data_IF_478500645598
#
_entry.id   IF_478500645598
#
_cell.length_a   1.000
_cell.length_b   1.000
_cell.length_c   1.000
_cell.angle_alpha   90.00
_cell.angle_beta   90.00
_cell.angle_gamma   90.00
#
_symmetry.space_group_name_H-M   'P 1'
#
loop_
_entity.id
_entity.type
_entity.pdbx_description
1 polymer ?
#
# COMPACT_ATOMS: atom_id res chain seq x y z
N UNK A 1 -37.03 15.25 -18.24
CA UNK A 1 -35.84 14.34 -18.60
C UNK A 1 -34.47 14.02 -18.01
N UNK A 2 -34.58 15.16 -16.87
CA UNK A 2 -32.56 14.48 -16.07
C UNK A 2 -32.52 13.91 -15.38
N UNK A 3 -34.06 13.10 -15.12
CA UNK A 3 -32.91 11.43 -14.15
C UNK A 3 -32.49 10.15 -15.61
N UNK A 4 -32.84 9.97 -16.27
CA UNK A 4 -32.97 9.20 -17.81
C UNK A 4 -30.89 9.50 -18.19
N UNK A 5 -30.77 10.77 -18.01
CA UNK A 5 -28.46 11.08 -18.11
C UNK A 5 -28.30 11.22 -17.39
N UNK A 6 -28.89 11.54 -15.67
CA UNK A 6 -28.10 10.71 -15.24
C UNK A 6 -27.68 9.77 -14.57
N UNK A 7 -28.56 9.12 -14.77
CA UNK A 7 -28.42 7.29 -14.46
C UNK A 7 -27.62 6.51 -15.66
N UNK A 8 -27.78 7.11 -16.92
CA UNK A 8 -26.77 6.31 -18.15
C UNK A 8 -25.13 6.86 -18.13
N UNK A 9 -24.97 8.28 -17.81
CA UNK A 9 -23.82 8.89 -17.15
C UNK A 9 -23.41 8.34 -16.12
N UNK A 10 -23.85 7.16 -15.10
CA UNK A 10 -23.33 6.76 -13.93
C UNK A 10 -23.36 5.37 -14.59
N UNK A 11 -24.10 4.30 -15.37
CA UNK A 11 -23.82 3.65 -15.60
C UNK A 11 -21.94 3.11 -16.25
N UNK A 12 -22.32 4.26 -17.32
CA UNK A 12 -21.45 4.51 -18.36
C UNK A 12 -20.04 4.65 -17.30
N UNK A 13 -19.88 5.53 -16.41
CA UNK A 13 -18.64 5.58 -15.61
C UNK A 13 -18.29 4.15 -14.66
N UNK A 14 -19.73 3.95 -14.25
CA UNK A 14 -19.66 2.50 -13.27
C UNK A 14 -18.35 1.71 -14.04
N UNK A 15 -18.80 1.39 -15.80
CA UNK A 15 -18.38 0.14 -16.31
C UNK A 15 -16.80 0.90 -17.02
N UNK A 16 -17.12 2.01 -17.00
CA UNK A 16 -15.52 2.51 -17.39
C UNK A 16 -14.55 1.85 -16.24
N UNK A 17 -14.81 2.04 -14.99
CA UNK A 17 -14.28 2.38 -13.41
C UNK A 17 -13.94 0.38 -13.45
N UNK A 18 -14.70 -0.07 -13.83
CA UNK A 18 -14.95 -1.84 -14.08
C UNK A 18 -13.63 -2.36 -14.74
N UNK A 19 -14.14 -1.95 -16.07
CA UNK A 19 -13.29 -1.95 -16.95
C UNK A 19 -11.61 -1.55 -16.63
N UNK A 20 -11.20 -0.27 -15.93
CA UNK A 20 -10.04 0.20 -15.69
C UNK A 20 -9.37 -1.03 -14.43
N UNK A 21 -10.56 -1.38 -13.72
CA UNK A 21 -9.56 -2.09 -12.86
C UNK A 21 -9.52 -3.99 -13.06
N UNK A 22 -10.25 -4.39 -13.94
CA UNK A 22 -9.91 -5.34 -15.19
C UNK A 22 -8.78 -5.23 -15.35
N UNK A 23 -8.36 -4.13 -16.43
CA UNK A 23 -7.20 -4.05 -17.08
C UNK A 23 -5.76 -3.79 -16.22
N UNK A 24 -6.48 -3.27 -15.09
CA UNK A 24 -4.77 -3.26 -13.81
C UNK A 24 -4.51 -4.34 -13.70
N UNK A 25 -5.60 -5.53 -12.98
CA UNK A 25 -5.87 -6.65 -12.80
C UNK A 25 -4.62 -7.64 -13.65
N UNK A 26 -5.45 -7.22 -15.36
CA UNK A 26 -4.56 -7.99 -16.27
C UNK A 26 -2.99 -7.44 -16.52
N UNK A 27 -2.67 -6.51 -16.63
CA UNK A 27 -1.73 -5.70 -16.72
C UNK A 27 -0.13 -6.38 -15.32
N UNK A 28 -0.78 -6.12 -14.19
CA UNK A 28 0.44 -6.96 -13.24
C UNK A 28 0.10 -8.23 -13.21
N UNK A 29 -0.83 -9.47 -13.78
CA UNK A 29 -0.85 -10.47 -13.91
C UNK A 29 0.12 -10.78 -15.10
N UNK A 30 0.61 -10.26 -16.07
CA UNK A 30 1.10 -10.09 -16.97
C UNK A 30 2.79 -9.60 -16.88
N UNK A 31 3.02 -9.06 -15.68
CA UNK A 31 4.36 -8.44 -15.02
C UNK A 31 5.02 -9.74 -14.32
N UNK A 32 4.50 -10.76 -13.59
CA UNK A 32 4.73 -11.74 -13.21
C UNK A 32 5.37 -12.51 -13.93
N UNK A 33 4.95 -12.62 -15.68
CA UNK A 33 5.97 -13.49 -16.39
C UNK A 33 6.95 -12.90 -16.59
N UNK A 34 7.32 -11.36 -17.01
CA UNK A 34 8.26 -10.55 -17.41
C UNK A 34 9.86 -9.91 -16.42
N UNK A 35 9.53 -10.46 -15.14
CA UNK A 35 10.26 -10.17 -14.21
C UNK A 35 10.91 -11.75 -13.77
N UNK A 36 12.26 -11.54 -13.79
CA UNK A 36 13.27 -13.23 -12.99
C UNK A 36 13.35 -12.75 -11.22
N UNK A 37 13.27 -11.54 -11.13
CA UNK A 37 13.45 -11.24 -9.68
C UNK A 37 11.67 -10.76 -9.09
N UNK A 38 12.38 -11.34 -7.78
CA UNK A 38 10.69 -10.92 -6.78
C UNK A 38 10.75 -9.69 -6.17
N UNK A 39 12.01 -8.89 -6.35
CA UNK A 39 12.05 -7.60 -5.60
C UNK A 39 11.55 -6.40 -6.92
N UNK A 40 12.42 -6.74 -8.37
CA UNK A 40 11.47 -5.80 -9.35
C UNK A 40 10.27 -6.01 -9.68
N UNK A 41 9.84 -7.26 -9.53
CA UNK A 41 8.29 -7.07 -9.60
C UNK A 41 7.55 -6.80 -8.45
N UNK A 42 7.36 -7.38 -7.11
CA UNK A 42 6.97 -6.35 -6.25
C UNK A 42 7.22 -4.82 -6.11
N UNK A 43 8.12 -4.14 -6.61
CA UNK A 43 8.25 -2.64 -6.71
C UNK A 43 7.84 -2.48 -7.91
N UNK A 44 7.44 -2.82 -8.28
CA UNK A 44 6.26 -2.66 -10.20
C UNK A 44 5.24 -2.87 -9.54
N UNK A 45 4.71 -3.56 -9.03
CA UNK A 45 3.36 -3.55 -8.06
C UNK A 45 3.03 -2.71 -7.72
N UNK A 46 3.68 -2.46 -6.51
CA UNK A 46 3.12 -1.44 -5.55
C UNK A 46 3.57 -0.01 -6.00
N UNK A 47 4.02 0.48 -7.44
CA UNK A 47 4.18 1.50 -8.09
C UNK A 47 2.97 1.64 -9.00
N UNK A 48 2.06 0.17 -9.26
CA UNK A 48 0.76 0.44 -9.92
C UNK A 48 0.00 0.59 -9.16
N UNK A 49 0.05 -0.13 -7.93
CA UNK A 49 -1.35 0.23 -6.92
C UNK A 49 -1.27 1.78 -6.46
N UNK A 50 -0.18 2.30 -5.80
CA UNK A 50 0.15 3.73 -5.20
C UNK A 50 -0.55 4.77 -6.33
N UNK A 51 -0.43 3.90 -7.90
CA UNK A 51 -0.98 5.15 -8.75
C UNK A 51 -2.94 5.03 -9.00
N UNK A 52 -3.11 3.80 -8.84
CA UNK A 52 -4.23 3.56 -8.86
C UNK A 52 -5.60 4.09 -8.28
N UNK A 53 -4.36 3.59 -6.12
CA UNK A 53 -5.17 4.29 -5.25
C UNK A 53 -4.92 5.65 -5.19
N UNK A 54 -4.37 6.37 -5.58
CA UNK A 54 -4.01 7.88 -5.93
C UNK A 54 -3.34 8.09 -4.47
N UNK A 55 -2.61 7.23 -4.35
CA UNK A 55 -1.87 7.61 -2.94
C UNK A 55 -0.61 8.05 -3.07
N UNK A 56 -0.09 8.79 -1.72
CA UNK A 56 1.01 9.10 -1.86
C UNK A 56 2.60 8.31 -2.12
N UNK A 57 2.10 7.50 -1.28
CA UNK A 57 3.14 6.33 -0.99
C UNK A 57 2.05 5.07 -0.63
N UNK A 58 2.91 3.80 -0.76
CA UNK A 58 2.56 2.20 -0.57
C UNK A 58 3.55 1.51 0.03
N UNK A 59 3.37 1.00 0.93
CA UNK A 59 4.48 -0.13 1.07
C UNK A 59 4.16 -1.51 1.71
N UNK A 60 5.10 -2.26 1.43
CA UNK A 60 4.75 -4.29 1.96
C UNK A 60 5.93 -4.02 3.53
N UNK A 61 5.56 -4.46 4.40
CA UNK A 61 5.83 -4.40 5.30
C UNK A 61 5.87 -6.03 5.81
N UNK A 62 7.14 -7.25 6.45
CA UNK A 62 6.63 -8.66 6.52
C UNK A 62 7.11 -8.71 7.72
N UNK A 63 6.66 -9.35 8.31
CA UNK A 63 7.72 -10.38 9.81
C UNK A 63 8.59 -10.76 10.01
N UNK A 64 9.77 -10.46 10.40
CA UNK A 64 11.02 -11.12 11.00
C UNK A 64 10.56 -11.61 12.18
N UNK A 65 10.29 -13.10 11.86
CA UNK A 65 9.96 -13.97 12.94
C UNK A 65 11.23 -14.51 13.88
N UNK A 66 12.80 -13.76 13.49
CA UNK A 66 13.56 -14.00 14.64
C UNK A 66 13.57 -13.15 15.40
N UNK A 67 13.29 -11.81 15.18
CA UNK A 67 13.37 -10.44 16.19
C UNK A 67 12.11 -10.22 17.06
N UNK A 68 10.98 -10.72 16.38
CA UNK A 68 9.43 -10.60 16.29
C UNK A 68 8.97 -8.89 16.08
N UNK A 69 9.68 -8.77 14.58
CA UNK A 69 9.53 -7.25 14.18
C UNK A 69 8.75 -7.19 13.24
N UNK A 70 8.19 -6.27 12.55
CA UNK A 70 8.01 -6.27 11.39
C UNK A 70 8.83 -5.24 10.68
N UNK A 71 8.89 -5.54 9.34
CA UNK A 71 10.22 -4.69 8.59
C UNK A 71 9.65 -4.56 7.53
N UNK A 72 10.26 -2.69 7.16
CA UNK A 72 9.70 -2.45 5.67
C UNK A 72 10.76 -2.91 4.31
N UNK A 73 9.76 -3.57 3.49
CA UNK A 73 10.80 -4.77 2.38
C UNK A 73 10.82 -3.99 1.36
N UNK A 74 9.64 -3.59 1.23
CA UNK A 74 9.39 -1.91 -0.51
C UNK A 74 8.44 -0.66 -0.23
N UNK A 75 9.08 -0.20 -0.88
CA UNK A 75 8.27 1.09 -0.68
C UNK A 75 8.00 2.28 -1.88
N UNK A 76 6.98 2.87 -2.51
CA UNK A 76 6.59 3.24 -3.88
C UNK A 76 7.86 4.47 -3.89
N UNK A 77 7.98 4.99 -2.81
CA UNK A 77 8.55 6.29 -2.72
C UNK A 77 9.99 6.53 -2.57
N UNK A 78 10.44 5.17 -1.85
CA UNK A 78 11.74 5.08 -1.73
C UNK A 78 12.35 3.51 -2.52
N UNK A 79 12.83 4.23 -4.09
CA UNK A 79 13.23 3.63 -5.12
C UNK A 79 14.86 2.98 -4.95
N UNK A 80 15.52 3.27 -3.87
CA UNK A 80 16.99 2.99 -3.73
C UNK A 80 17.60 2.02 -3.05
N UNK A 81 17.29 1.77 -2.18
CA UNK A 81 17.70 0.64 -1.29
C UNK A 81 17.09 0.23 -0.06
N UNK A 82 16.64 -1.13 -0.17
CA UNK A 82 16.49 -2.51 0.59
C UNK A 82 16.90 -2.27 1.99
N UNK A 83 18.37 -2.74 1.83
CA UNK A 83 18.94 -2.55 3.16
C UNK A 83 18.84 -0.95 4.39
N UNK A 84 18.14 0.01 3.95
CA UNK A 84 17.61 1.22 4.63
C UNK A 84 16.37 0.53 4.79
N UNK A 85 15.61 0.46 4.44
CA UNK A 85 13.95 -0.26 4.51
C UNK A 85 13.84 -0.99 5.78
N UNK A 86 14.98 -2.14 5.90
CA UNK A 86 15.01 -3.14 6.55
C UNK A 86 15.86 -2.42 8.48
N UNK A 87 16.09 -1.22 7.84
CA UNK A 87 16.63 -0.68 9.34
C UNK A 87 15.32 0.08 9.86
N UNK A 88 14.13 0.30 9.28
CA UNK A 88 12.85 0.37 9.62
C UNK A 88 12.25 -0.32 10.45
N UNK A 89 11.93 -0.64 11.48
CA UNK A 89 11.25 -1.83 12.31
C UNK A 89 10.59 -1.25 13.33
N UNK A 90 9.31 -1.79 13.28
CA UNK A 90 8.28 -1.80 14.48
C UNK A 90 7.91 -2.93 15.02
N UNK A 91 8.13 -3.07 16.62
CA UNK A 91 7.71 -4.13 17.11
C UNK A 91 5.69 -4.68 16.94
N UNK A 92 5.74 -5.83 17.20
CA UNK A 92 4.40 -6.10 16.56
C UNK A 92 3.74 -5.66 17.76
N UNK A 93 3.95 -5.62 18.65
CA UNK A 93 2.95 -4.71 19.72
C UNK A 93 2.82 -3.44 19.14
N UNK A 94 3.26 -3.01 18.94
CA UNK A 94 3.38 -1.41 18.39
C UNK A 94 2.45 -0.70 16.80
N UNK A 95 2.19 -0.12 16.94
CA UNK A 95 1.96 0.63 15.66
C UNK A 95 0.35 0.15 15.09
N UNK A 96 0.05 1.09 14.50
CA UNK A 96 -1.27 0.22 13.51
C UNK A 96 -0.81 -1.14 12.76
N UNK A 97 0.19 -1.12 11.93
CA UNK A 97 0.50 -2.39 11.45
C UNK A 97 1.01 -3.74 12.19
N UNK A 98 1.43 -3.25 13.17
CA UNK A 98 1.43 -4.28 14.60
C UNK A 98 -0.23 -4.73 15.24
N UNK A 99 -0.91 -4.16 15.46
CA UNK A 99 -2.68 -4.06 15.53
C UNK A 99 -3.59 -4.84 14.10
N UNK A 100 -2.70 -4.45 13.24
CA UNK A 100 -3.68 -5.27 12.02
C UNK A 100 -2.96 -6.45 11.31
N UNK A 101 -1.32 -6.54 11.72
CA UNK A 101 -0.93 -8.23 11.66
C UNK A 101 -1.44 -9.25 12.90
N UNK A 102 -1.48 -8.60 14.44
CA UNK A 102 -2.25 -9.54 15.19
C UNK A 102 -3.64 -9.51 15.09
N UNK A 103 -4.44 -8.99 14.33
CA UNK A 103 -6.07 -8.87 14.19
C UNK A 103 -6.22 -9.66 13.23
N UNK A 104 -5.01 -9.54 12.14
CA UNK A 104 -5.58 -10.10 10.52
C UNK A 104 -7.14 -9.08 9.98
N UNK A 105 -6.96 -8.26 10.39
CA UNK A 105 -8.34 -7.24 9.83
C UNK A 105 -7.51 -6.21 9.11
N UNK A 106 -8.22 -5.55 8.15
CA UNK A 106 -7.84 -4.27 7.16
C UNK A 106 -8.32 -3.11 7.93
N UNK A 107 -7.71 -1.96 8.41
CA UNK A 107 -8.16 -0.80 8.63
C UNK A 107 -7.90 0.31 7.87
N UNK A 108 -8.62 1.29 7.92
CA UNK A 108 -8.74 2.04 7.14
C UNK A 108 -8.67 3.13 8.27
N UNK A 109 -7.36 4.10 8.47
CA UNK A 109 -7.35 5.33 9.38
C UNK A 109 -7.38 6.68 8.53
N UNK A 110 -8.37 7.35 9.23
CA UNK A 110 -8.68 8.67 8.55
C UNK A 110 -7.71 9.68 9.17
N UNK A 111 -7.72 9.63 10.08
CA UNK A 111 -6.53 10.63 11.14
C UNK A 111 -5.87 9.77 11.83
N UNK A 112 -4.38 9.77 11.20
CA UNK A 112 -3.46 9.24 12.29
C UNK A 112 -2.51 9.74 13.33
N UNK A 113 -2.56 11.10 13.55
CA UNK A 113 -2.47 11.66 14.49
C UNK A 113 -3.08 11.63 15.72
N UNK A 114 -4.61 11.44 15.94
CA UNK A 114 -5.47 11.05 16.42
C UNK A 114 -5.48 9.64 17.17
N UNK A 115 -5.01 8.93 16.32
CA UNK A 115 -4.89 7.07 16.85
C UNK A 115 -3.55 7.06 17.95
N UNK A 116 -4.09 6.79 19.09
CA UNK A 116 -2.83 6.25 20.04
C UNK A 116 -1.81 5.13 19.76
N UNK A 117 -2.15 4.23 18.70
CA UNK A 117 -1.55 2.92 17.96
C UNK A 117 -0.65 4.13 16.83
N UNK A 118 -0.27 4.90 16.94
CA UNK A 118 0.82 6.13 15.48
C UNK A 118 1.99 5.31 16.63
N UNK A 119 2.74 4.98 15.23
CA UNK A 119 4.04 5.04 16.18
C UNK A 119 5.13 5.95 14.77
N UNK A 120 5.88 6.26 16.00
CA UNK A 120 6.06 8.15 14.93
C UNK A 120 7.55 7.97 14.40
N UNK A 121 8.03 6.76 15.27
CA UNK A 121 9.28 6.66 14.92
C UNK A 121 9.92 6.24 13.37
N UNK A 122 8.72 6.00 12.71
CA UNK A 122 8.35 5.40 11.55
C UNK A 122 8.66 6.63 10.33
N UNK A 123 8.34 7.59 10.79
CA UNK A 123 8.08 9.09 10.28
C UNK A 123 9.33 9.77 10.12
N UNK A 124 10.08 9.15 11.60
CA UNK A 124 11.57 9.77 11.54
C UNK A 124 12.53 9.06 10.43
N UNK A 125 12.40 7.88 10.75
CA UNK A 125 13.30 6.79 10.02
C UNK A 125 13.23 7.20 8.58
N UNK A 126 12.16 7.54 8.05
CA UNK A 126 11.94 7.67 6.44
C UNK A 126 11.75 9.38 5.77
N UNK A 127 12.14 10.14 6.72
CA UNK A 127 12.01 11.50 6.24
C UNK A 127 10.82 11.62 6.11
N UNK A 128 9.17 10.99 5.84
CA UNK A 128 8.20 11.16 5.30
C UNK A 128 7.18 11.12 6.84
N UNK A 129 6.31 12.40 6.42
CA UNK A 129 5.34 12.31 7.30
C UNK A 129 3.96 12.19 6.76
N UNK A 130 3.72 10.66 7.98
CA UNK A 130 2.16 10.13 7.62
C UNK A 130 0.99 11.32 7.60
N UNK A 131 0.60 11.69 6.66
CA UNK A 131 -0.63 12.46 6.35
C UNK A 131 -2.22 11.31 6.15
N UNK A 132 -3.49 11.41 6.94
CA UNK A 132 -4.48 10.79 7.01
C UNK A 132 -5.59 11.77 7.14
#
# INVERSE_FOLDING_TARGET
MSKKVKKKRGDDMEHSREHQELKYLWDISQSLYQYLNVDDLLLHIIKQITTVMYAEATSVILHDEEKDELVFCWSSDIPERLDKLEEIRIPLDHGIAGSVFNSGKAEIILDVAQDPRHYSDVDSATEFKTKS
#
